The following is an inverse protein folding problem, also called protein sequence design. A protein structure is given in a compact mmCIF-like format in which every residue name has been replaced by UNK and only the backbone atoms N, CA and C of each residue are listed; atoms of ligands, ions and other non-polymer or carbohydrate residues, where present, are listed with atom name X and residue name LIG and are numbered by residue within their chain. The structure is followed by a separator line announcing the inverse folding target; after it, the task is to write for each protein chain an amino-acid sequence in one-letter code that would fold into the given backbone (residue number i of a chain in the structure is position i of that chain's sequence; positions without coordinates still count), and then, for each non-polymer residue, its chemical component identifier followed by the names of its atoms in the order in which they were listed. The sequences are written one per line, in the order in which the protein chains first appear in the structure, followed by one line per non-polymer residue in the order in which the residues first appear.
data_IF_532212684875
#
_entry.id   IF_532212684875
#
_cell.length_a   1.000
_cell.length_b   1.000
_cell.length_c   1.000
_cell.angle_alpha   90.00
_cell.angle_beta   90.00
_cell.angle_gamma   90.00
#
_symmetry.space_group_name_H-M   'P 1'
#
loop_
_entity.id
_entity.type
_entity.pdbx_description
1 polymer ?
#
# COMPACT_ATOMS: atom_id res chain seq x y z
N UNK A 1 -10.52 -10.76 18.33
CA UNK A 1 -12.04 -10.16 18.92
C UNK A 1 -12.57 -9.52 17.75
N UNK A 2 -13.70 -10.29 17.48
CA UNK A 2 -15.18 -10.05 18.04
C UNK A 2 -16.46 -9.47 17.50
N UNK A 3 -16.59 -10.27 16.34
CA UNK A 3 -18.17 -9.82 15.51
C UNK A 3 -18.89 -10.08 16.13
N UNK A 4 -19.20 -9.84 17.46
CA UNK A 4 -20.54 -10.35 18.13
C UNK A 4 -20.78 -8.06 18.47
N UNK A 5 -21.34 -7.93 17.38
CA UNK A 5 -22.05 -6.45 17.22
C UNK A 5 -23.54 -6.67 17.93
N UNK A 6 -24.05 -5.78 18.63
CA UNK A 6 -25.26 -5.85 19.38
C UNK A 6 -26.34 -5.69 18.29
N UNK A 7 -26.22 -6.45 16.96
CA UNK A 7 -27.18 -6.00 15.86
C UNK A 7 -27.58 -7.47 15.52
N UNK A 8 -26.90 -8.61 15.90
CA UNK A 8 -26.96 -9.70 15.48
C UNK A 8 -28.28 -10.77 16.28
N UNK A 9 -29.54 -10.04 16.98
CA UNK A 9 -30.52 -10.62 17.06
C UNK A 9 -31.55 -10.80 16.03
N UNK A 10 -30.90 -12.14 15.35
CA UNK A 10 -32.67 -12.53 14.24
C UNK A 10 -33.55 -12.42 15.16
N UNK A 11 -34.36 -12.08 14.72
CA UNK A 11 -36.05 -12.29 15.37
C UNK A 11 -36.49 -13.82 14.38
N UNK A 12 -36.29 -14.74 14.94
CA UNK A 12 -36.56 -16.10 14.27
C UNK A 12 -37.98 -16.35 14.72
N UNK A 13 -38.84 -16.39 14.34
CA UNK A 13 -40.48 -16.89 14.68
C UNK A 13 -40.31 -18.22 15.58
N UNK A 14 -41.37 -17.91 16.74
CA UNK A 14 -41.43 -19.33 17.70
C UNK A 14 -41.99 -20.51 17.20
N UNK A 15 -41.49 -21.51 17.28
CA UNK A 15 -41.81 -22.66 17.54
C UNK A 15 -40.83 -23.81 17.99
N UNK A 16 -40.67 -24.40 19.32
CA UNK A 16 -40.27 -25.85 19.49
C UNK A 16 -39.38 -25.54 20.05
N UNK A 17 -39.65 -26.01 21.49
CA UNK A 17 -38.99 -26.03 22.84
C UNK A 17 -37.38 -27.45 22.93
N UNK A 18 -36.37 -26.45 23.34
CA UNK A 18 -35.23 -26.96 23.23
C UNK A 18 -34.17 -26.02 23.41
N UNK A 19 -34.03 -25.79 24.73
CA UNK A 19 -32.80 -25.13 25.73
C UNK A 19 -31.70 -24.32 24.62
N UNK A 20 -32.40 -23.21 24.26
CA UNK A 20 -32.13 -22.42 23.73
C UNK A 20 -31.17 -21.15 24.74
N UNK A 21 -30.30 -21.07 24.99
CA UNK A 21 -29.51 -20.25 25.97
C UNK A 21 -30.29 -19.02 25.58
N UNK A 22 -30.92 -18.41 26.21
CA UNK A 22 -31.30 -16.95 26.13
C UNK A 22 -29.75 -16.52 25.82
N UNK A 23 -29.99 -15.20 24.44
CA UNK A 23 -29.29 -14.59 24.10
C UNK A 23 -28.41 -14.29 25.47
N UNK A 24 -27.39 -14.07 26.01
CA UNK A 24 -26.70 -12.74 26.94
C UNK A 24 -26.93 -11.76 26.78
N UNK A 25 -27.86 -11.44 27.32
CA UNK A 25 -28.70 -10.01 27.66
C UNK A 25 -27.53 -9.16 28.34
N UNK A 26 -26.60 -8.50 27.52
CA UNK A 26 -25.06 -8.43 28.02
C UNK A 26 -25.82 -6.64 28.45
N UNK A 27 -25.61 -6.49 29.89
CA UNK A 27 -26.17 -4.96 30.08
C UNK A 27 -25.45 -4.00 29.11
N UNK A 28 -26.44 -3.04 28.43
CA UNK A 28 -25.71 -2.11 27.69
C UNK A 28 -24.37 -1.45 28.15
N UNK A 29 -24.84 -1.00 29.13
CA UNK A 29 -23.71 -0.40 30.27
C UNK A 29 -22.18 -1.13 30.50
N UNK A 30 -22.06 -2.81 30.22
CA UNK A 30 -21.38 -3.60 30.49
C UNK A 30 -20.45 -3.48 29.12
N UNK A 31 -21.20 -3.62 28.12
CA UNK A 31 -20.71 -3.49 27.01
C UNK A 31 -20.02 -2.02 26.29
N UNK A 32 -20.55 -0.68 26.84
CA UNK A 32 -19.94 1.02 26.80
C UNK A 32 -18.71 0.47 27.65
N UNK A 33 -18.45 0.57 28.90
CA UNK A 33 -17.32 -0.01 29.52
C UNK A 33 -16.67 -0.83 28.90
N UNK A 34 -16.83 -1.60 28.23
CA UNK A 34 -15.99 -2.74 27.53
C UNK A 34 -15.27 -1.95 26.61
N UNK A 35 -15.61 -1.50 25.74
CA UNK A 35 -15.63 -0.60 24.40
C UNK A 35 -15.00 0.66 24.87
N UNK A 36 -14.99 1.15 25.85
CA UNK A 36 -14.42 2.71 26.00
C UNK A 36 -12.83 2.28 25.52
N UNK A 37 -12.41 1.30 26.08
CA UNK A 37 -10.76 0.96 25.76
C UNK A 37 -10.34 1.33 24.87
N UNK A 38 -11.06 0.43 23.83
CA UNK A 38 -10.96 0.14 22.20
C UNK A 38 -10.80 1.68 21.55
N UNK A 39 -12.34 2.38 21.83
CA UNK A 39 -12.10 3.43 21.50
C UNK A 39 -11.06 4.50 21.65
N UNK A 40 -10.41 4.42 22.67
CA UNK A 40 -9.43 5.24 23.45
C UNK A 40 -8.06 4.66 22.86
N UNK A 41 -8.21 3.77 22.49
CA UNK A 41 -7.07 2.97 21.69
C UNK A 41 -7.05 3.64 20.06
N UNK A 42 -7.74 4.13 19.64
CA UNK A 42 -8.03 4.57 18.39
C UNK A 42 -7.82 5.95 18.11
N UNK A 43 -7.67 6.71 19.73
CA UNK A 43 -7.66 7.81 20.08
C UNK A 43 -8.52 9.14 20.07
N UNK A 44 -10.18 8.44 20.82
CA UNK A 44 -11.29 9.12 21.22
C UNK A 44 -10.93 9.80 22.51
N UNK A 45 -10.80 10.65 22.84
CA UNK A 45 -11.13 11.31 24.34
C UNK A 45 -11.97 10.76 24.95
N UNK A 46 -11.70 10.14 26.40
CA UNK A 46 -12.70 9.89 27.54
C UNK A 46 -14.15 10.82 27.64
N UNK A 47 -13.81 11.72 27.37
CA UNK A 47 -14.98 12.70 27.29
C UNK A 47 -15.95 12.55 26.40
N UNK A 48 -15.45 12.50 25.28
CA UNK A 48 -15.69 12.63 23.55
C UNK A 48 -16.82 10.99 23.47
N UNK A 49 -16.05 9.84 24.35
CA UNK A 49 -16.76 8.85 24.42
C UNK A 49 -18.06 8.57 25.15
N UNK A 50 -18.24 9.37 26.10
CA UNK A 50 -19.01 9.13 27.49
C UNK A 50 -20.19 10.79 26.91
N UNK A 51 -19.45 11.44 26.79
CA UNK A 51 -19.83 12.84 26.93
C UNK A 51 -20.50 13.69 25.26
N UNK A 52 -19.91 13.23 24.60
CA UNK A 52 -19.73 13.45 23.26
C UNK A 52 -21.04 12.84 22.28
N UNK A 53 -21.24 13.55 20.86
CA UNK A 53 -21.84 12.60 19.86
C UNK A 53 -21.55 10.98 19.99
N UNK A 54 -22.93 10.89 20.44
CA UNK A 54 -22.80 8.96 19.81
C UNK A 54 -22.67 8.42 18.64
N UNK A 55 -22.76 9.20 17.32
CA UNK A 55 -22.18 8.87 15.91
C UNK A 55 -20.51 9.27 16.04
N UNK A 56 -19.82 9.57 17.39
CA UNK A 56 -18.35 9.58 16.81
C UNK A 56 -18.05 8.08 16.64
N UNK A 57 -18.55 7.03 17.94
CA UNK A 57 -18.34 6.07 17.76
C UNK A 57 -18.11 5.13 16.61
N UNK A 58 -19.15 5.47 16.04
CA UNK A 58 -19.52 4.93 13.88
C UNK A 58 -18.31 5.51 13.39
N UNK A 59 -17.96 6.67 13.66
CA UNK A 59 -16.86 7.42 12.25
C UNK A 59 -15.81 7.06 12.58
N UNK A 60 -15.11 6.54 14.19
CA UNK A 60 -13.91 5.86 14.71
C UNK A 60 -14.29 4.27 14.30
N UNK A 61 -14.90 3.78 13.94
CA UNK A 61 -15.19 2.19 13.43
C UNK A 61 -14.42 2.44 12.04
N UNK A 62 -15.08 3.26 11.23
CA UNK A 62 -14.83 3.54 9.80
C UNK A 62 -13.60 4.01 9.65
N UNK A 63 -12.92 4.99 10.42
CA UNK A 63 -11.45 5.13 10.75
C UNK A 63 -10.59 4.02 10.68
N UNK A 64 -10.80 2.93 11.33
CA UNK A 64 -10.28 1.92 12.10
C UNK A 64 -10.24 1.42 10.69
N UNK A 65 -10.97 1.10 10.16
CA UNK A 65 -11.25 -0.01 8.45
C UNK A 65 -10.44 0.66 7.80
N UNK A 66 -10.48 1.92 7.30
CA UNK A 66 -9.42 2.41 6.48
C UNK A 66 -8.06 2.64 6.71
N UNK A 67 -7.55 2.55 8.56
CA UNK A 67 -6.30 2.69 8.71
C UNK A 67 -5.79 0.82 8.29
N UNK A 68 -6.53 0.28 8.67
CA UNK A 68 -6.41 -1.73 8.38
C UNK A 68 -6.10 -1.61 6.66
N UNK A 69 -7.14 -0.63 5.90
CA UNK A 69 -7.49 -1.16 4.55
C UNK A 69 -5.69 -0.64 4.06
N UNK A 70 -5.24 0.82 4.46
CA UNK A 70 -4.23 1.52 4.44
C UNK A 70 -2.84 0.89 4.64
N UNK A 71 -3.14 0.24 5.79
CA UNK A 71 -1.58 -0.23 6.13
C UNK A 71 -1.52 -1.91 5.22
N UNK A 72 -2.73 -2.46 4.84
CA UNK A 72 -2.52 -3.81 4.52
C UNK A 72 -2.13 -3.41 2.55
N UNK A 73 -2.46 -2.21 1.81
CA UNK A 73 -2.00 -1.76 0.64
C UNK A 73 -0.39 -1.35 0.55
N UNK A 74 -0.05 -0.98 1.66
CA UNK A 74 1.32 -0.51 2.04
C UNK A 74 2.63 -1.49 2.59
N UNK A 75 2.04 -3.00 3.17
CA UNK A 75 2.62 -3.74 3.23
C UNK A 75 2.43 -4.95 1.79
N UNK A 76 1.28 -4.89 1.45
CA UNK A 76 1.30 -5.08 -0.21
C UNK A 76 2.34 -4.50 -0.94
N UNK A 77 2.54 -3.22 -1.06
CA UNK A 77 3.66 -2.77 -1.59
C UNK A 77 4.98 -3.23 -1.13
N UNK A 78 5.34 -3.32 -0.10
CA UNK A 78 6.79 -3.34 0.49
C UNK A 78 6.78 -4.88 0.41
N UNK A 79 6.03 -5.59 0.21
CA UNK A 79 6.37 -7.22 -0.06
C UNK A 79 6.53 -7.30 -1.59
N UNK A 80 6.14 -6.77 -2.78
CA UNK A 80 6.72 -6.24 -4.18
C UNK A 80 7.99 -5.83 -3.82
N UNK A 81 8.65 -4.66 -3.43
CA UNK A 81 9.92 -4.44 -3.35
C UNK A 81 10.60 -5.56 -2.43
N UNK A 82 10.37 -6.19 -1.38
CA UNK A 82 11.25 -7.15 -1.14
C UNK A 82 11.06 -8.44 -2.42
N UNK A 83 10.21 -8.35 -3.03
CA UNK A 83 10.23 -9.15 -4.37
C UNK A 83 11.37 -9.08 -5.17
N UNK A 84 11.06 -7.92 -5.79
CA UNK A 84 12.12 -7.49 -6.57
C UNK A 84 13.67 -7.69 -6.08
N UNK A 85 13.90 -7.50 -4.89
CA UNK A 85 15.10 -7.07 -4.53
C UNK A 85 15.43 -8.81 -3.96
N UNK A 86 14.96 -9.74 -3.71
CA UNK A 86 15.22 -11.26 -3.96
C UNK A 86 15.37 -11.60 -5.10
N UNK A 87 14.81 -11.19 -6.25
CA UNK A 87 14.98 -11.54 -8.16
C UNK A 87 16.29 -11.00 -8.23
N UNK A 88 16.41 -9.80 -7.94
CA UNK A 88 17.55 -8.88 -7.76
C UNK A 88 19.18 -9.50 -7.40
N UNK A 89 18.78 -10.26 -6.53
CA UNK A 89 19.94 -10.88 -5.38
C UNK A 89 20.21 -12.32 -6.17
N UNK A 90 18.90 -13.04 -6.68
CA UNK A 90 19.06 -14.19 -7.36
C UNK A 90 19.92 -14.47 -7.88
N UNK A 91 21.43 -13.98 -9.19
CA UNK A 91 22.01 -14.84 -9.65
C UNK A 91 23.61 -15.11 -8.40
N UNK A 92 23.68 -13.99 -7.59
CA UNK A 92 24.51 -14.27 -6.27
C UNK A 92 23.94 -15.92 -6.31
N UNK A 93 23.02 -16.15 -5.51
CA UNK A 93 22.60 -17.10 -4.71
C UNK A 93 22.30 -18.31 -5.47
N UNK A 94 22.48 -18.46 -7.01
CA UNK A 94 22.28 -19.49 -7.87
C UNK A 94 23.83 -20.15 -7.87
N UNK A 95 24.35 -21.03 -7.49
CA UNK A 95 25.42 -21.83 -7.88
C UNK A 95 25.48 -21.97 -9.24
N UNK A 96 24.57 -22.13 -9.99
CA UNK A 96 24.63 -22.65 -11.86
C UNK A 96 24.22 -21.18 -12.96
N UNK A 97 24.60 -20.19 -11.48
CA UNK A 97 24.78 -19.10 -12.68
C UNK A 97 26.06 -18.91 -13.11
N UNK A 98 25.76 -18.62 -14.68
CA UNK A 98 27.20 -17.84 -15.40
C UNK A 98 27.63 -16.47 -15.10
N UNK A 99 27.12 -15.50 -14.08
CA UNK A 99 27.43 -14.47 -13.47
C UNK A 99 26.81 -13.97 -12.42
N UNK A 100 27.86 -14.62 -10.97
CA UNK A 100 27.59 -14.08 -9.87
C UNK A 100 27.20 -12.46 -9.58
N UNK A 101 27.15 -11.83 -10.44
CA UNK A 101 26.69 -10.43 -10.13
C UNK A 101 25.33 -10.25 -9.98
N UNK A 102 25.05 -9.29 -8.80
CA UNK A 102 23.30 -9.27 -8.55
C UNK A 102 22.89 -8.37 -9.78
N UNK A 103 21.83 -8.42 -9.96
CA UNK A 103 21.38 -7.13 -11.10
C UNK A 103 20.60 -5.91 -9.78
N UNK A 104 21.26 -5.01 -10.79
CA UNK A 104 21.04 -3.42 -9.88
C UNK A 104 19.63 -2.90 -9.11
N UNK A 105 19.65 -2.90 -8.07
CA UNK A 105 17.90 -2.55 -7.52
C UNK A 105 17.58 -1.14 -8.61
N UNK A 106 15.92 -1.08 -8.28
CA UNK A 106 15.33 0.01 -8.97
C UNK A 106 16.01 1.30 -8.13
N UNK A 107 16.36 2.36 -9.28
CA UNK A 107 16.88 3.54 -8.51
C UNK A 107 15.52 4.66 -8.31
N UNK A 108 14.61 4.27 -8.37
CA UNK A 108 13.25 5.02 -8.57
C UNK A 108 11.98 4.53 -7.72
N UNK A 109 11.32 5.07 -6.98
CA UNK A 109 10.46 4.25 -6.19
C UNK A 109 9.03 4.09 -7.39
N UNK A 110 8.14 2.99 -6.88
CA UNK A 110 6.95 2.37 -7.79
C UNK A 110 6.34 3.50 -7.77
N UNK A 111 5.67 4.41 -9.08
CA UNK A 111 4.86 5.64 -9.14
C UNK A 111 3.14 4.81 -8.64
N UNK A 112 2.54 5.47 -7.68
CA UNK A 112 1.22 4.33 -7.23
C UNK A 112 0.65 5.80 -7.95
N UNK A 113 0.32 7.18 -8.53
CA UNK A 113 -0.64 8.00 -9.00
C UNK A 113 -0.23 7.90 -10.54
N UNK A 114 -0.80 8.35 -11.09
CA UNK A 114 -0.85 8.40 -12.72
C UNK A 114 -0.18 9.54 -13.10
N UNK A 115 -0.50 10.98 -11.99
CA UNK A 115 0.50 11.97 -12.31
C UNK A 115 2.23 11.27 -12.45
N UNK A 116 2.45 10.96 -11.23
CA UNK A 116 3.56 10.36 -10.97
C UNK A 116 4.27 9.38 -11.97
N UNK A 117 3.18 8.49 -12.26
CA UNK A 117 3.54 7.86 -14.02
C UNK A 117 4.06 8.29 -15.19
N UNK A 118 3.68 9.57 -15.40
CA UNK A 118 3.33 10.58 -16.36
C UNK A 118 4.77 11.01 -16.10
N UNK A 119 5.19 11.93 -15.47
CA UNK A 119 6.22 12.22 -14.85
C UNK A 119 7.72 11.11 -15.07
N UNK A 120 7.39 10.50 -14.77
CA UNK A 120 8.51 9.13 -14.78
C UNK A 120 8.47 8.90 -16.60
N UNK A 121 7.65 8.65 -16.79
CA UNK A 121 7.64 8.60 -18.64
C UNK A 121 8.06 9.80 -19.45
N UNK A 122 7.56 10.83 -19.06
CA UNK A 122 8.20 12.52 -19.53
C UNK A 122 9.86 12.35 -19.22
N UNK A 123 10.17 11.91 -17.97
CA UNK A 123 11.70 12.13 -18.12
C UNK A 123 12.33 11.55 -18.22
N UNK A 124 12.14 9.73 -18.83
CA UNK A 124 12.81 8.94 -19.36
C UNK A 124 12.72 9.19 -20.98
N UNK A 125 11.77 9.63 -21.23
CA UNK A 125 11.41 10.22 -23.03
C UNK A 125 12.70 11.68 -23.27
N UNK A 126 12.66 12.47 -22.08
CA UNK A 126 13.47 13.13 -22.21
C UNK A 126 14.73 12.74 -22.23
N UNK A 127 15.05 11.96 -21.31
CA UNK A 127 16.69 11.12 -20.81
C UNK A 127 17.42 10.72 -22.46
N UNK A 128 16.22 10.04 -23.33
CA UNK A 128 16.61 9.15 -24.52
C UNK A 128 16.47 10.13 -25.65
N UNK A 129 15.97 11.07 -25.30
CA UNK A 129 16.14 12.05 -26.77
C UNK A 129 17.33 13.07 -26.39
N UNK A 130 17.98 12.98 -25.24
CA UNK A 130 19.06 13.98 -25.20
C UNK A 130 20.00 12.88 -25.15
N UNK A 131 20.41 11.94 -25.16
CA UNK A 131 21.45 10.80 -25.31
C UNK A 131 21.26 10.42 -26.99
N UNK A 132 20.11 10.72 -27.49
CA UNK A 132 20.04 10.43 -28.69
C UNK A 132 21.15 11.68 -29.63
N UNK A 133 20.18 12.53 -29.29
CA UNK A 133 20.81 14.29 -29.72
C UNK A 133 22.56 14.29 -29.41
N UNK A 134 23.02 13.73 -28.40
CA UNK A 134 24.23 13.55 -28.33
C UNK A 134 24.95 12.46 -29.08
N UNK A 135 24.14 11.22 -29.17
CA UNK A 135 25.12 10.67 -30.49
C UNK A 135 24.78 11.10 -31.31
N UNK A 136 24.09 11.82 -31.93
CA UNK A 136 24.32 12.50 -33.31
C UNK A 136 24.88 13.45 -33.56
N UNK A 137 25.00 14.63 -32.40
CA UNK A 137 26.47 15.09 -32.97
C UNK A 137 27.86 14.33 -33.13
N UNK A 138 28.13 13.66 -32.07
CA UNK A 138 29.27 12.79 -32.14
C UNK A 138 29.45 11.97 -33.82
N UNK A 139 28.40 11.65 -34.36
CA UNK A 139 28.26 11.13 -35.46
C UNK A 139 28.46 12.40 -36.86
N UNK A 140 27.97 13.30 -36.40
CA UNK A 140 27.89 14.17 -37.27
C UNK A 140 29.49 15.70 -37.40
N UNK A 141 30.03 15.23 -35.95
CA UNK A 141 31.51 15.89 -36.08
C UNK A 141 32.27 14.44 -36.31
N UNK A 142 31.85 13.42 -36.32
CA UNK A 142 32.78 12.36 -37.01
C UNK A 142 32.66 12.56 -38.52
N UNK A 143 31.69 12.48 -39.43
CA UNK A 143 31.76 13.12 -40.34
C UNK A 143 32.19 14.66 -41.28
N UNK A 144 32.04 15.16 -40.35
CA UNK A 144 32.60 16.59 -41.02
C UNK A 144 34.70 16.79 -41.05
N UNK A 145 34.60 15.73 -39.69
CA UNK A 145 36.03 15.58 -39.66
C UNK A 145 36.50 14.65 -40.88
N UNK A 146 36.07 13.34 -41.73
CA UNK A 146 36.20 13.49 -42.41
C UNK A 146 36.14 13.86 -44.27
N UNK A 147 35.13 14.79 -44.36
CA UNK A 147 35.36 15.49 -45.04
C UNK A 147 35.81 16.54 -45.86
N UNK A 148 36.77 17.04 -44.48
CA UNK A 148 37.31 18.14 -43.96
C UNK A 148 39.08 17.71 -44.95
N UNK A 149 39.05 16.10 -44.64
CA UNK A 149 40.44 15.31 -44.73
C UNK A 149 40.51 15.32 -46.53
N UNK A 150 39.00 14.94 -47.24
CA UNK A 150 38.80 14.80 -48.59
C UNK A 150 38.54 16.11 -49.61
N UNK A 151 38.76 17.43 -49.04
CA UNK A 151 39.25 18.42 -49.66
C UNK A 151 40.69 19.11 -50.09
N UNK A 152 41.70 18.77 -49.10
CA UNK A 152 42.55 19.05 -48.80
C UNK A 152 43.40 17.37 -49.77
#
# INVERSE_FOLDING_TARGET
MGSELVTGSDSQAATGGGNRRLPVVYRYGETFEKLCGYYMSLGMGYHDYWDGDCEMARYYRVMDEKVKERQNEALWLQGLYFYEALVDASPVLNAMSKKHKPIPYRQAPIPLTEARHRQQQEEENHKKLNAGKEAMKQIMAGVNSKFKRKEE
#
